data_IF_362090154588
#
_entry.id   IF_362090154588
#
_cell.length_a   1.000
_cell.length_b   1.000
_cell.length_c   1.000
_cell.angle_alpha   90.00
_cell.angle_beta   90.00
_cell.angle_gamma   90.00
#
_symmetry.space_group_name_H-M   'P 1'
#
loop_
_entity.id
_entity.type
_entity.pdbx_description
1 polymer ?
#
# COMPACT_ATOMS: atom_id res chain seq x y z
N UNK A 1 7.37 -21.35 25.20
CA UNK A 1 6.71 -21.18 24.21
C UNK A 1 5.82 -21.61 23.87
N UNK A 2 4.96 -20.97 22.78
CA UNK A 2 3.58 -21.40 22.57
C UNK A 2 3.11 -23.04 22.07
N UNK A 3 2.79 -23.53 22.85
CA UNK A 3 2.21 -24.95 22.31
C UNK A 3 0.73 -24.61 22.11
N UNK A 4 0.94 -24.02 20.60
CA UNK A 4 -0.20 -24.12 19.81
C UNK A 4 -0.41 -25.18 18.89
N UNK A 5 -1.38 -25.97 19.02
CA UNK A 5 -1.12 -27.14 18.22
C UNK A 5 -0.89 -27.41 16.92
N UNK A 6 -0.73 -28.51 16.20
CA UNK A 6 -0.03 -28.69 14.97
C UNK A 6 -0.38 -27.65 13.77
N UNK A 7 -1.94 -27.00 13.54
CA UNK A 7 -2.13 -26.24 12.83
C UNK A 7 -2.27 -24.41 12.87
N UNK A 8 -1.18 -23.91 14.43
CA UNK A 8 -1.49 -22.82 14.60
C UNK A 8 -0.29 -21.87 13.64
N UNK A 9 0.50 -22.49 13.32
CA UNK A 9 1.58 -22.42 12.35
C UNK A 9 0.94 -21.72 10.91
N UNK A 10 0.01 -23.07 10.74
CA UNK A 10 -0.76 -22.77 9.45
C UNK A 10 -1.58 -21.52 9.46
N UNK A 11 -2.34 -21.13 10.77
CA UNK A 11 -3.14 -20.41 10.65
C UNK A 11 -2.78 -18.63 10.67
N UNK A 12 -1.27 -18.79 11.53
CA UNK A 12 -0.50 -17.71 11.58
C UNK A 12 0.49 -17.14 10.16
N UNK A 13 0.52 -18.52 9.29
CA UNK A 13 1.51 -18.18 7.79
C UNK A 13 -0.27 -17.85 6.94
N UNK A 14 -1.37 -18.05 7.18
CA UNK A 14 -2.25 -17.39 6.36
C UNK A 14 -2.69 -16.10 6.43
N UNK A 15 -2.58 -15.91 7.54
CA UNK A 15 -2.74 -14.77 8.08
C UNK A 15 -1.97 -13.55 7.65
N UNK A 16 -0.18 -14.15 7.84
CA UNK A 16 0.66 -13.46 7.64
C UNK A 16 0.83 -13.09 6.32
N UNK A 17 0.40 -13.80 5.17
CA UNK A 17 0.60 -13.82 3.91
C UNK A 17 -0.96 -12.66 3.57
N UNK A 18 -1.82 -13.07 4.24
CA UNK A 18 -2.72 -12.02 3.72
C UNK A 18 -2.52 -10.69 4.28
N UNK A 19 -1.83 -10.40 4.86
CA UNK A 19 -1.54 -9.30 5.70
C UNK A 19 -0.39 -8.25 4.87
N UNK A 20 0.41 -9.15 4.69
CA UNK A 20 1.51 -8.77 3.45
C UNK A 20 1.16 -8.20 2.18
N UNK A 21 0.10 -9.40 1.46
CA UNK A 21 -0.58 -9.15 0.30
C UNK A 21 -1.45 -7.47 0.36
N UNK A 22 -2.06 -7.56 1.31
CA UNK A 22 -2.81 -6.07 1.77
C UNK A 22 -2.52 -5.15 1.52
N UNK A 23 -0.89 -5.06 2.60
CA UNK A 23 0.17 -4.31 2.70
C UNK A 23 0.71 -4.13 1.50
N UNK A 24 1.23 -5.10 0.83
CA UNK A 24 2.08 -4.34 -0.44
C UNK A 24 0.27 -3.82 -1.63
N UNK A 25 -0.52 -4.06 -1.54
CA UNK A 25 -1.41 -3.77 -2.38
C UNK A 25 -1.64 -2.09 -2.06
N UNK A 26 -2.00 -1.73 -0.38
CA UNK A 26 -2.58 -0.34 0.18
C UNK A 26 -0.64 0.57 -0.59
N UNK A 27 0.50 -0.19 -0.18
CA UNK A 27 1.61 0.45 -0.48
C UNK A 27 1.58 0.99 -1.81
N UNK A 28 1.42 0.29 -2.99
CA UNK A 28 0.95 0.96 -4.39
C UNK A 28 0.66 1.51 -4.62
N UNK A 29 -1.18 1.21 -4.29
CA UNK A 29 -1.82 2.37 -4.58
C UNK A 29 -1.37 3.87 -3.81
N UNK A 30 -0.98 3.66 -2.47
CA UNK A 30 -0.46 5.09 -1.51
C UNK A 30 0.87 5.50 -2.93
N UNK A 31 1.40 4.79 -3.21
CA UNK A 31 2.16 5.09 -4.39
C UNK A 31 2.10 5.93 -5.49
N UNK A 32 0.96 5.23 -6.39
CA UNK A 32 0.75 5.27 -7.29
C UNK A 32 -0.43 6.71 -6.93
N UNK A 33 -1.24 7.55 -6.20
CA UNK A 33 -1.61 8.63 -5.83
C UNK A 33 -0.50 9.57 -5.65
N UNK A 34 0.77 9.36 -4.74
CA UNK A 34 1.64 10.10 -4.67
C UNK A 34 2.07 10.83 -6.40
N UNK A 35 2.54 9.75 -7.41
CA UNK A 35 2.98 10.11 -8.34
C UNK A 35 1.54 10.77 -9.32
N UNK A 36 0.47 10.61 -9.28
CA UNK A 36 -0.81 11.37 -9.53
C UNK A 36 -0.37 12.69 -8.90
N UNK A 37 -0.76 12.72 -8.02
CA UNK A 37 -0.96 14.06 -6.74
C UNK A 37 0.72 15.14 -7.53
N UNK A 38 1.62 14.32 -7.67
CA UNK A 38 2.89 15.10 -8.33
C UNK A 38 2.67 15.73 -9.75
N UNK A 39 2.19 14.97 -10.45
CA UNK A 39 1.34 14.83 -11.68
C UNK A 39 0.51 16.08 -11.54
N UNK A 40 -0.39 16.32 -11.22
CA UNK A 40 -1.60 16.94 -10.74
C UNK A 40 -1.07 18.77 -10.54
N UNK A 41 0.25 18.40 -9.52
CA UNK A 41 0.74 19.73 -9.29
C UNK A 41 1.57 20.51 -9.67
N UNK A 42 2.10 19.86 -10.73
CA UNK A 42 3.19 20.15 -11.58
C UNK A 42 2.17 21.02 -12.92
N UNK A 43 1.09 20.34 -12.87
CA UNK A 43 0.04 21.13 -14.31
C UNK A 43 -0.59 22.32 -13.85
N UNK A 44 -1.40 22.41 -12.26
CA UNK A 44 -1.56 23.15 -12.00
C UNK A 44 -0.87 24.62 -11.72
N UNK A 45 0.72 24.22 -11.58
CA UNK A 45 1.51 25.65 -11.37
C UNK A 45 1.46 25.91 -12.91
N UNK A 46 1.49 25.21 -13.76
CA UNK A 46 1.39 25.73 -15.09
C UNK A 46 0.03 26.56 -15.96
N UNK A 47 -0.54 26.12 -15.07
CA UNK A 47 -1.89 26.47 -15.53
C UNK A 47 -2.64 27.86 -14.75
N UNK A 48 -2.32 28.26 -13.92
CA UNK A 48 -2.31 29.28 -12.77
C UNK A 48 -1.26 30.41 -13.41
N UNK A 49 -0.14 30.09 -13.82
CA UNK A 49 1.01 31.27 -14.75
C UNK A 49 0.51 31.72 -16.40
N UNK A 50 -0.76 31.64 -16.88
CA UNK A 50 -1.40 32.26 -18.10
C UNK A 50 -1.73 33.91 -17.34
N UNK A 51 -0.89 35.15 -17.96
CA UNK A 51 -1.35 36.29 -17.87
C UNK A 51 -2.38 36.57 -18.63
#
# INVERSE_FOLDING_TARGET
>A
MASLGPHAGFILGAYAFTALVIGALIWRSLSDQRAQKNALAALQGDAGERP
#
